data_IF_895721677449
#
_entry.id   IF_895721677449
#
_cell.length_a   1.000
_cell.length_b   1.000
_cell.length_c   1.000
_cell.angle_alpha   90.00
_cell.angle_beta   90.00
_cell.angle_gamma   90.00
#
_symmetry.space_group_name_H-M   'P 1'
#
loop_
_entity.id
_entity.type
_entity.pdbx_description
1 polymer ?
#
# COMPACT_ATOMS: atom_id res chain seq x y z
N UNK A 1 2.60 17.75 3.47
CA UNK A 1 3.40 17.54 2.18
C UNK A 1 4.44 16.89 2.98
N UNK A 2 4.59 15.60 3.03
CA UNK A 2 6.35 14.77 3.41
C UNK A 2 7.29 15.90 2.68
N UNK A 3 8.24 16.13 3.93
CA UNK A 3 9.89 16.26 3.33
C UNK A 3 10.72 15.85 4.36
N UNK A 4 11.97 15.80 3.23
CA UNK A 4 12.92 15.07 3.99
C UNK A 4 13.95 16.28 4.71
N UNK A 5 14.25 16.20 5.95
CA UNK A 5 15.16 17.05 6.24
C UNK A 5 16.78 16.53 5.95
N UNK A 6 17.45 17.95 4.73
CA UNK A 6 18.71 17.38 4.28
C UNK A 6 20.14 18.11 5.11
N UNK A 7 19.29 19.16 6.40
CA UNK A 7 20.23 19.98 6.75
C UNK A 7 20.10 20.08 8.72
N UNK A 8 20.40 19.52 9.71
CA UNK A 8 20.09 19.76 10.79
C UNK A 8 19.08 21.29 11.15
N UNK A 9 17.90 21.36 12.13
CA UNK A 9 17.65 22.67 11.98
C UNK A 9 16.73 22.87 13.86
N UNK A 10 16.95 23.48 14.65
CA UNK A 10 15.75 23.92 15.48
C UNK A 10 14.70 24.39 14.94
N UNK A 11 13.78 23.39 15.95
CA UNK A 11 12.46 23.89 15.74
C UNK A 11 11.89 24.49 17.22
N UNK A 12 10.57 24.82 17.63
CA UNK A 12 9.79 24.73 18.85
C UNK A 12 9.81 23.72 19.60
N UNK A 13 9.62 21.94 18.57
CA UNK A 13 9.81 20.93 19.52
C UNK A 13 10.50 20.13 19.74
N UNK A 14 11.86 20.78 19.58
CA UNK A 14 13.46 20.48 19.53
C UNK A 14 14.22 20.24 18.27
N UNK A 15 15.07 19.65 18.42
CA UNK A 15 15.97 19.56 17.24
C UNK A 15 15.86 18.43 16.17
N UNK A 16 15.31 18.71 14.88
CA UNK A 16 14.83 17.89 13.48
C UNK A 16 16.56 17.52 12.51
N UNK A 17 16.76 15.92 12.72
CA UNK A 17 18.14 15.42 12.58
C UNK A 17 17.91 15.50 10.91
N UNK A 18 19.12 15.46 10.41
CA UNK A 18 19.38 15.24 9.22
C UNK A 18 18.93 14.14 8.78
N UNK A 19 18.11 13.56 7.52
CA UNK A 19 17.43 12.13 7.08
C UNK A 19 16.47 12.42 7.65
N UNK A 20 15.51 12.69 8.87
CA UNK A 20 14.44 12.81 9.42
C UNK A 20 13.27 13.34 8.25
N UNK A 21 12.08 12.22 7.95
CA UNK A 21 11.17 12.63 6.83
C UNK A 21 10.04 13.77 8.06
N UNK A 22 9.25 14.46 7.95
CA UNK A 22 8.55 15.71 8.46
C UNK A 22 7.56 16.01 7.66
N UNK A 23 6.10 16.18 8.03
CA UNK A 23 5.17 16.76 7.18
C UNK A 23 5.16 18.16 7.57
N UNK A 24 5.52 18.98 6.68
CA UNK A 24 5.23 20.60 6.56
C UNK A 24 3.97 21.29 5.87
N UNK A 25 3.17 22.21 6.05
CA UNK A 25 2.72 22.61 5.21
C UNK A 25 3.39 23.01 3.75
N UNK A 26 2.60 23.53 2.67
CA UNK A 26 2.93 23.46 1.30
C UNK A 26 4.32 24.89 1.28
N UNK A 27 3.18 25.91 2.23
CA UNK A 27 3.67 27.43 2.37
C UNK A 27 4.93 27.67 2.90
N UNK A 28 5.54 26.43 3.81
CA UNK A 28 6.54 26.27 4.73
C UNK A 28 8.12 26.42 3.36
N UNK A 29 7.42 25.51 2.44
CA UNK A 29 8.95 25.10 1.73
C UNK A 29 10.07 26.21 1.36
N UNK A 30 9.04 27.16 0.65
CA UNK A 30 10.24 28.27 0.53
C UNK A 30 11.13 28.81 1.74
N UNK A 31 10.28 29.04 2.86
CA UNK A 31 11.06 28.83 4.19
C UNK A 31 12.12 28.36 4.59
N UNK A 32 12.14 27.28 4.26
CA UNK A 32 13.26 25.74 4.83
C UNK A 32 13.39 25.42 3.49
N UNK A 33 13.85 26.16 2.22
CA UNK A 33 15.12 25.74 1.67
C UNK A 33 16.43 25.64 1.86
N UNK A 34 16.56 24.68 0.77
CA UNK A 34 18.20 23.95 1.95
C UNK A 34 18.40 23.42 2.79
N UNK A 35 16.91 23.30 3.95
CA UNK A 35 16.86 22.53 4.91
C UNK A 35 16.00 21.21 4.81
N UNK A 36 15.51 21.36 4.08
CA UNK A 36 13.98 20.01 3.38
C UNK A 36 13.57 20.17 1.82
N UNK A 37 14.46 18.55 1.51
CA UNK A 37 13.39 18.50 0.32
C UNK A 37 12.25 17.99 0.21
N UNK A 38 11.48 18.62 -0.47
CA UNK A 38 10.03 17.92 -0.85
C UNK A 38 10.24 16.33 -1.03
N UNK A 39 9.25 15.57 -0.27
CA UNK A 39 9.17 14.39 -1.00
C UNK A 39 8.18 13.94 -1.94
N UNK A 40 8.03 13.80 -2.89
CA UNK A 40 6.98 13.74 -3.89
C UNK A 40 6.67 13.01 -3.81
N UNK A 41 4.79 13.44 -3.85
CA UNK A 41 3.82 12.46 -3.53
C UNK A 41 3.72 10.98 -3.85
N UNK A 42 3.70 10.34 -3.02
CA UNK A 42 3.52 8.72 -3.58
C UNK A 42 2.48 8.19 -4.82
N UNK A 43 3.18 8.04 -6.07
CA UNK A 43 2.62 7.45 -6.97
C UNK A 43 2.87 5.85 -7.38
N UNK A 44 1.62 5.04 -7.22
CA UNK A 44 2.11 4.27 -8.42
C UNK A 44 1.21 3.94 -9.71
N UNK A 45 2.27 3.89 -10.44
CA UNK A 45 1.33 3.30 -12.12
C UNK A 45 2.18 2.34 -13.22
N UNK A 46 1.59 1.99 -14.45
CA UNK A 46 1.88 1.26 -15.03
C UNK A 46 2.42 2.05 -16.18
N UNK A 47 3.50 1.87 -16.68
CA UNK A 47 3.98 1.71 -18.13
C UNK A 47 3.25 1.59 -18.87
N UNK A 48 3.58 2.02 -20.46
CA UNK A 48 2.58 1.42 -21.54
C UNK A 48 3.13 -0.15 -22.03
N UNK A 49 4.10 -0.09 -21.24
CA UNK A 49 4.71 -1.83 -21.73
C UNK A 49 4.07 -2.81 -20.17
N UNK A 50 3.21 -2.44 -19.58
CA UNK A 50 2.95 -2.74 -18.46
C UNK A 50 4.22 -3.06 -17.27
N UNK A 51 5.24 -2.63 -16.87
CA UNK A 51 5.94 -2.48 -15.82
C UNK A 51 5.45 -1.39 -14.83
N UNK A 52 5.52 -2.18 -13.72
CA UNK A 52 5.58 -1.15 -12.56
C UNK A 52 6.46 -0.18 -12.38
N UNK A 53 5.79 1.06 -12.11
CA UNK A 53 6.80 2.41 -12.01
C UNK A 53 6.06 3.01 -10.20
N UNK A 54 6.96 3.23 -9.77
CA UNK A 54 6.87 3.96 -8.40
C UNK A 54 7.23 5.45 -8.68
N UNK A 55 6.97 6.57 -7.69
CA UNK A 55 7.52 7.56 -7.42
C UNK A 55 7.24 7.92 -6.02
N UNK A 56 8.18 8.50 -5.11
CA UNK A 56 7.87 8.89 -3.82
C UNK A 56 8.31 7.61 -2.85
N UNK A 57 8.51 7.92 -1.16
CA UNK A 57 8.39 6.88 -0.35
C UNK A 57 7.46 5.98 0.10
N UNK A 58 7.79 4.73 -0.08
CA UNK A 58 6.84 3.72 0.55
C UNK A 58 6.58 3.07 1.57
N UNK A 59 6.37 3.36 2.61
CA UNK A 59 6.57 2.32 4.06
C UNK A 59 5.96 0.75 3.61
N UNK A 60 4.88 0.77 3.03
CA UNK A 60 4.24 -0.08 2.13
C UNK A 60 3.23 -0.27 1.51
N UNK A 61 4.36 -0.86 0.14
CA UNK A 61 4.18 -0.51 -1.36
C UNK A 61 2.30 -0.73 -1.50
N UNK A 62 2.46 -2.11 -1.23
CA UNK A 62 0.77 -2.94 -1.32
C UNK A 62 -0.14 -1.90 -0.81
N UNK A 63 -0.24 -1.70 0.24
CA UNK A 63 -1.23 -0.81 0.66
C UNK A 63 -1.52 0.71 -0.27
N UNK A 64 -0.22 1.06 0.19
CA UNK A 64 -0.21 2.51 -1.08
C UNK A 64 -1.27 2.34 -2.34
N UNK A 65 -0.96 1.69 -2.81
CA UNK A 65 -1.51 0.81 -4.30
C UNK A 65 -2.84 0.74 -4.42
N UNK A 66 -3.09 -0.06 -2.81
CA UNK A 66 -4.82 -0.55 -2.45
C UNK A 66 -4.92 1.41 -2.27
N UNK A 67 -4.34 2.41 -1.61
CA UNK A 67 -4.91 3.30 -1.25
C UNK A 67 -4.74 4.42 -2.58
N UNK A 68 -4.26 4.16 -3.67
CA UNK A 68 -4.43 5.25 -4.32
C UNK A 68 -5.52 4.53 -5.85
N UNK A 69 -5.45 3.04 -5.77
CA UNK A 69 -6.69 2.63 -7.07
C UNK A 69 -8.06 2.24 -5.88
N UNK A 70 -8.28 3.33 -4.65
CA UNK A 70 -9.79 2.78 -4.26
C UNK A 70 -10.70 2.47 -5.36
N UNK A 71 -11.04 3.13 -6.07
CA UNK A 71 -11.99 3.65 -6.92
C UNK A 71 -11.64 2.57 -8.31
N UNK A 72 -10.73 1.78 -8.31
CA UNK A 72 -10.61 0.77 -9.38
C UNK A 72 -9.70 -0.20 -9.35
N UNK A 73 -10.62 -1.04 -8.76
CA UNK A 73 -10.00 -2.30 -8.47
C UNK A 73 -9.00 -3.43 -9.67
N UNK A 74 -9.64 -2.95 -11.28
CA UNK A 74 -8.47 -3.53 -12.29
C UNK A 74 -7.41 -3.12 -12.50
N UNK A 75 -7.16 -1.89 -12.15
CA UNK A 75 -5.66 -1.20 -11.66
C UNK A 75 -5.17 -1.78 -10.67
N UNK A 76 -5.47 -1.52 -9.47
CA UNK A 76 -5.27 -2.02 -8.41
C UNK A 76 -4.84 -3.83 -8.27
N UNK A 77 -5.32 -4.57 -8.78
CA UNK A 77 -5.20 -5.77 -9.00
C UNK A 77 -3.95 -5.78 -10.16
N UNK A 78 -3.81 -4.95 -11.52
CA UNK A 78 -3.00 -5.39 -12.23
C UNK A 78 -1.09 -4.42 -11.17
N UNK A 79 -1.78 -3.76 -10.63
CA UNK A 79 -0.39 -3.17 -9.46
C UNK A 79 0.03 -3.93 -9.13
N UNK A 80 -0.68 -4.62 -8.04
CA UNK A 80 -0.54 -5.58 -6.87
C UNK A 80 0.10 -6.82 -7.77
N UNK A 81 -0.57 -7.75 -8.87
CA UNK A 81 0.32 -8.70 -9.25
C UNK A 81 2.00 -8.39 -10.37
N UNK A 82 1.87 -7.14 -10.19
CA UNK A 82 3.09 -6.65 -10.90
C UNK A 82 4.12 -6.59 -9.59
N UNK A 83 3.49 -6.09 -8.89
CA UNK A 83 4.35 -5.76 -7.51
C UNK A 83 5.18 -7.21 -7.14
N UNK A 84 4.09 -8.29 -6.82
CA UNK A 84 4.47 -9.68 -6.50
C UNK A 84 4.77 -10.43 -7.37
N UNK A 85 5.28 -10.18 -8.63
CA UNK A 85 5.72 -10.98 -9.66
C UNK A 85 6.93 -10.49 -9.75
N UNK A 86 7.33 -8.77 -9.26
CA UNK A 86 8.96 -8.47 -9.07
C UNK A 86 9.68 -8.72 -8.46
N UNK A 87 8.98 -9.06 -7.19
CA UNK A 87 9.67 -9.33 -6.11
C UNK A 87 9.65 -10.58 -5.16
N UNK A 88 8.52 -11.49 -5.76
CA UNK A 88 8.31 -12.71 -5.39
C UNK A 88 6.92 -13.55 -5.67
N UNK A 89 7.39 -14.45 -6.28
CA UNK A 89 6.45 -15.45 -7.22
C UNK A 89 5.22 -16.30 -6.22
N UNK A 90 6.21 -16.49 -4.70
CA UNK A 90 5.16 -17.26 -3.99
C UNK A 90 4.63 -15.85 -3.04
N UNK A 91 4.74 -15.05 -2.83
CA UNK A 91 3.51 -13.52 -2.31
C UNK A 91 2.53 -13.72 -2.48
N UNK A 92 1.97 -13.92 -3.23
CA UNK A 92 0.27 -13.98 -3.24
C UNK A 92 -0.29 -15.37 -2.69
N UNK A 93 1.00 -16.35 -2.96
CA UNK A 93 0.21 -17.76 -2.44
C UNK A 93 -0.33 -17.98 -0.95
N UNK A 94 1.30 -16.95 -0.35
CA UNK A 94 1.57 -16.85 1.26
C UNK A 94 0.14 -15.80 1.53
N UNK A 95 -0.16 -14.62 0.39
CA UNK A 95 -1.35 -13.72 1.33
C UNK A 95 -3.01 -14.63 1.27
N UNK A 96 -2.69 -15.85 0.42
CA UNK A 96 -3.79 -16.48 0.05
C UNK A 96 -3.88 -17.45 1.45
N UNK A 97 -2.90 -18.08 1.79
CA UNK A 97 -3.34 -19.18 3.05
C UNK A 97 -3.21 -18.04 4.63
N UNK A 98 -2.61 -17.22 4.45
CA UNK A 98 -3.00 -15.87 5.49
C UNK A 98 -4.90 -15.29 5.82
N UNK A 99 -5.31 -15.71 4.03
CA UNK A 99 -6.82 -15.08 3.75
C UNK A 99 -7.54 -16.46 4.44
N UNK A 100 -7.02 -17.37 3.98
CA UNK A 100 -7.59 -18.71 4.50
C UNK A 100 -7.90 -18.74 6.37
N UNK A 101 -6.73 -18.87 7.00
CA UNK A 101 -6.25 -18.66 7.91
C UNK A 101 -7.05 -17.34 8.86
N UNK A 102 -7.06 -16.07 8.41
CA UNK A 102 -8.20 -15.37 8.93
C UNK A 102 -9.72 -15.46 9.20
N UNK A 103 -10.04 -16.29 7.90
CA UNK A 103 -11.45 -15.98 7.67
C UNK A 103 -12.12 -17.51 8.63
N UNK A 104 -11.31 -18.50 8.68
CA UNK A 104 -11.60 -19.23 9.30
C UNK A 104 -11.54 -18.61 11.17
N UNK A 105 -10.72 -17.96 11.35
CA UNK A 105 -10.64 -17.12 12.66
C UNK A 105 -11.59 -15.88 12.56
N UNK A 106 -12.01 -15.28 11.99
CA UNK A 106 -12.95 -14.64 11.87
C UNK A 106 -14.46 -15.19 12.27
N UNK A 107 -14.34 -16.60 11.33
CA UNK A 107 -15.82 -17.18 11.57
C UNK A 107 -16.06 -18.32 12.91
N UNK A 108 -15.01 -18.77 13.31
CA UNK A 108 -15.06 -19.52 14.69
C UNK A 108 -15.12 -18.73 15.82
N UNK A 109 -14.49 -17.85 15.98
CA UNK A 109 -14.11 -16.77 16.93
C UNK A 109 -15.07 -15.48 16.59
N UNK A 110 -15.29 -14.59 15.65
CA UNK A 110 -15.90 -13.61 15.42
C UNK A 110 -17.23 -13.61 15.56
N UNK A 111 -17.59 -15.00 15.05
CA UNK A 111 -19.37 -14.96 15.16
C UNK A 111 -19.65 -14.58 13.73
N UNK A 112 -19.04 -14.26 12.70
CA UNK A 112 -19.12 -13.45 11.17
C UNK A 112 -19.47 -14.91 10.37
N UNK A 113 -20.51 -14.42 9.59
CA UNK A 113 -20.97 -15.35 8.11
C UNK A 113 -19.65 -15.34 7.39
N UNK A 114 -19.20 -17.38 6.60
CA UNK A 114 -18.23 -16.97 5.85
C UNK A 114 -18.27 -16.44 4.97
N UNK A 115 -19.14 -15.00 4.22
CA UNK A 115 -19.22 -14.07 3.39
C UNK A 115 -18.60 -13.02 4.03
N UNK A 116 -18.90 -12.55 5.45
CA UNK A 116 -18.73 -11.59 5.87
C UNK A 116 -16.86 -11.59 6.49
N UNK A 117 -16.26 -12.47 6.67
CA UNK A 117 -15.72 -13.15 7.03
C UNK A 117 -14.40 -12.83 5.70
N UNK A 118 -14.49 -13.79 4.52
CA UNK A 118 -14.23 -13.70 3.37
C UNK A 118 -13.84 -12.09 2.79
N UNK A 119 -14.97 -11.24 3.05
CA UNK A 119 -14.86 -9.77 2.86
C UNK A 119 -13.67 -9.29 3.99
N UNK A 120 -13.68 -9.26 5.10
CA UNK A 120 -12.59 -8.65 6.12
C UNK A 120 -11.67 -8.91 5.76
N UNK A 121 -11.00 -10.45 5.90
CA UNK A 121 -9.79 -10.57 5.56
C UNK A 121 -9.45 -10.45 4.32
N UNK A 122 -9.82 -10.15 2.75
CA UNK A 122 -9.50 -9.38 1.76
C UNK A 122 -9.15 -7.76 1.78
N UNK A 123 -9.83 -7.15 2.44
CA UNK A 123 -9.86 -5.88 2.79
C UNK A 123 -8.34 -5.72 3.62
N UNK A 124 -8.00 -6.61 4.84
CA UNK A 124 -7.09 -6.51 5.62
C UNK A 124 -5.98 -6.78 5.20
N UNK A 125 -6.23 -7.55 4.13
CA UNK A 125 -4.98 -8.13 3.23
C UNK A 125 -4.47 -7.84 2.08
N UNK A 126 -5.38 -6.64 1.52
CA UNK A 126 -5.36 -6.00 0.51
C UNK A 126 -5.50 -7.18 -0.72
N UNK A 127 -6.13 -7.66 -0.75
CA UNK A 127 -7.12 -8.91 -1.31
C UNK A 127 -8.22 -8.45 -2.35
N UNK A 128 -8.86 -7.68 -2.01
CA UNK A 128 -10.35 -7.07 -2.33
C UNK A 128 -10.33 -6.92 -4.25
N UNK A 129 -9.16 -6.78 -4.84
CA UNK A 129 -9.18 -6.69 -6.00
C UNK A 129 -9.22 -8.32 -6.94
N UNK A 130 -8.73 -9.41 -5.88
CA UNK A 130 -8.48 -10.76 -6.13
C UNK A 130 -9.67 -11.32 -6.30
N UNK A 131 -10.52 -11.46 -5.45
CA UNK A 131 -11.82 -12.29 -4.76
C UNK A 131 -12.98 -12.57 -6.10
N UNK A 132 -12.83 -11.98 -7.21
CA UNK A 132 -13.08 -12.44 -8.17
C UNK A 132 -12.56 -13.73 -9.14
N UNK A 133 -11.77 -13.43 -9.27
CA UNK A 133 -10.80 -14.28 -9.51
C UNK A 133 -10.63 -16.05 -8.73
N UNK A 134 -10.99 -15.56 -7.22
CA UNK A 134 -10.74 -17.04 -6.23
C UNK A 134 -12.40 -17.41 -6.62
N UNK A 135 -13.30 -16.51 -6.81
CA UNK A 135 -14.68 -17.39 -6.92
C UNK A 135 -14.92 -18.22 -8.31
N UNK A 136 -14.39 -17.50 -9.32
CA UNK A 136 -14.23 -18.74 -10.50
C UNK A 136 -13.32 -19.53 -10.43
N UNK A 137 -12.46 -19.50 -9.67
CA UNK A 137 -11.40 -20.87 -9.51
C UNK A 137 -12.39 -21.80 -8.40
N UNK A 138 -13.07 -21.80 -7.45
CA UNK A 138 -13.80 -22.33 -6.86
C UNK A 138 -14.90 -22.87 -7.57
N UNK A 139 -15.75 -22.19 -8.80
CA UNK A 139 -16.73 -22.77 -9.42
C UNK A 139 -16.38 -23.39 -10.51
N UNK A 140 -14.69 -23.82 -11.24
CA UNK A 140 -14.30 -24.62 -12.06
C UNK A 140 -14.16 -25.91 -11.71
N UNK A 141 -14.91 -26.28 -10.92
CA UNK A 141 -14.87 -27.83 -10.17
C UNK A 141 -16.13 -28.81 -10.27
#
# INVERSE_FOLDING_TARGET
MKARVIEAFPTRKGMLSKGQIIEIPPALLEKLKGKVEPISEPKAWLTEKGELRTQGVFDDLAAEIVRLTKDNLLLQRQLLTRHCGEFDQQHIGHLWEAWEERVAIMEHDGGLSRREAEYEAAERLHLLAFMDIRADARSGN
#
